data_IF_526431238415
#
_entry.id   IF_526431238415
#
_cell.length_a   1.000
_cell.length_b   1.000
_cell.length_c   1.000
_cell.angle_alpha   90.00
_cell.angle_beta   90.00
_cell.angle_gamma   90.00
#
_symmetry.space_group_name_H-M   'P 1'
#
loop_
_entity.id
_entity.type
_entity.pdbx_description
1 polymer ?
2 non-polymer ?
3 water ?
#
# COMPACT_ATOMS: atom_id res chain seq x y z
N UNK A 14 -11.09 -14.91 -6.80
CA UNK A 14 -10.91 -14.01 -5.66
C UNK A 14 -9.82 -12.99 -5.95
N UNK A 15 -10.10 -12.12 -6.92
CA UNK A 15 -9.17 -11.04 -7.26
C UNK A 15 -8.97 -10.11 -6.07
N UNK A 16 -10.06 -9.73 -5.40
CA UNK A 16 -9.91 -8.87 -4.22
C UNK A 16 -9.07 -9.58 -3.16
N UNK A 17 -9.39 -10.86 -2.91
CA UNK A 17 -8.65 -11.59 -1.89
C UNK A 17 -7.15 -11.64 -2.13
N UNK A 18 -6.72 -11.78 -3.41
CA UNK A 18 -5.30 -11.76 -3.71
C UNK A 18 -4.67 -10.42 -3.34
N UNK A 19 -5.33 -9.33 -3.72
CA UNK A 19 -4.79 -8.01 -3.41
C UNK A 19 -4.80 -7.77 -1.90
N UNK A 20 -5.88 -8.15 -1.21
CA UNK A 20 -5.91 -8.04 0.24
C UNK A 20 -4.73 -8.76 0.89
N UNK A 21 -4.44 -9.98 0.43
CA UNK A 21 -3.30 -10.69 0.99
C UNK A 21 -1.99 -9.96 0.73
N UNK A 22 -1.81 -9.42 -0.48
CA UNK A 22 -0.63 -8.59 -0.76
C UNK A 22 -0.57 -7.41 0.19
N UNK A 23 -1.71 -6.74 0.40
CA UNK A 23 -1.72 -5.57 1.27
C UNK A 23 -1.43 -5.95 2.71
N UNK A 24 -1.99 -7.09 3.15
CA UNK A 24 -1.75 -7.57 4.52
C UNK A 24 -0.30 -7.98 4.68
N UNK A 25 0.25 -8.67 3.67
CA UNK A 25 1.63 -9.08 3.73
C UNK A 25 2.54 -7.88 3.90
N UNK A 26 2.30 -6.83 3.11
CA UNK A 26 3.15 -5.65 3.19
C UNK A 26 3.01 -4.99 4.55
N UNK A 27 1.78 -4.87 5.04
CA UNK A 27 1.57 -4.27 6.37
C UNK A 27 2.34 -5.04 7.42
N UNK A 28 2.23 -6.37 7.41
CA UNK A 28 2.96 -7.19 8.39
C UNK A 28 4.47 -7.04 8.23
N UNK A 29 4.98 -6.85 7.00
CA UNK A 29 6.43 -6.62 6.88
C UNK A 29 6.84 -5.26 7.43
N UNK A 30 6.05 -4.20 7.18
CA UNK A 30 6.33 -2.88 7.76
C UNK A 30 6.32 -2.94 9.29
N UNK A 31 5.34 -3.65 9.85
CA UNK A 31 5.22 -3.78 11.31
C UNK A 31 6.19 -4.79 11.92
N UNK A 32 7.00 -5.47 11.10
CA UNK A 32 7.99 -6.47 11.53
C UNK A 32 7.35 -7.62 12.30
N UNK A 33 6.17 -8.05 11.87
CA UNK A 33 5.57 -9.21 12.49
C UNK A 33 5.56 -10.37 11.50
N UNK A 34 5.66 -11.61 11.96
CA UNK A 34 5.93 -12.72 11.04
C UNK A 34 4.71 -13.38 10.41
N UNK A 35 4.68 -14.71 10.45
CA UNK A 35 3.60 -15.50 9.88
C UNK A 35 3.62 -16.91 10.47
N UNK A 38 1.85 -19.72 6.52
CA UNK A 38 3.10 -19.86 5.78
C UNK A 38 3.65 -18.49 5.40
N UNK A 39 4.68 -18.47 4.55
CA UNK A 39 5.37 -17.25 4.20
C UNK A 39 4.83 -16.60 2.95
N UNK A 40 5.34 -15.41 2.61
CA UNK A 40 4.80 -14.67 1.46
C UNK A 40 5.16 -15.31 0.14
N UNK A 41 4.29 -15.12 -0.85
CA UNK A 41 4.52 -15.60 -2.20
C UNK A 41 5.71 -14.87 -2.82
N UNK A 42 6.21 -15.44 -3.91
CA UNK A 42 7.21 -14.74 -4.72
C UNK A 42 6.74 -13.33 -5.03
N UNK A 43 5.48 -13.18 -5.43
CA UNK A 43 4.95 -11.87 -5.79
C UNK A 43 5.04 -10.91 -4.61
N UNK A 44 4.62 -11.38 -3.45
CA UNK A 44 4.63 -10.53 -2.27
C UNK A 44 6.07 -10.15 -1.91
N UNK A 45 6.99 -11.10 -2.04
CA UNK A 45 8.40 -10.83 -1.73
C UNK A 45 8.96 -9.73 -2.63
N UNK A 46 8.65 -9.79 -3.94
CA UNK A 46 9.15 -8.77 -4.87
C UNK A 46 8.53 -7.43 -4.52
N UNK A 47 7.24 -7.44 -4.18
CA UNK A 47 6.54 -6.19 -3.90
C UNK A 47 7.09 -5.53 -2.63
N UNK A 48 7.35 -6.33 -1.59
CA UNK A 48 7.83 -5.77 -0.33
C UNK A 48 9.16 -5.06 -0.54
N UNK A 49 10.01 -5.60 -1.40
CA UNK A 49 11.30 -4.99 -1.70
C UNK A 49 11.11 -3.64 -2.42
N UNK A 50 10.33 -3.63 -3.51
CA UNK A 50 10.20 -2.39 -4.26
C UNK A 50 9.37 -1.36 -3.50
N UNK A 51 8.32 -1.79 -2.81
CA UNK A 51 7.48 -0.82 -2.13
C UNK A 51 8.22 -0.17 -0.97
N UNK A 52 9.04 -0.95 -0.26
CA UNK A 52 9.78 -0.35 0.84
C UNK A 52 10.79 0.65 0.32
N UNK A 53 11.33 0.42 -0.88
CA UNK A 53 12.21 1.42 -1.44
C UNK A 53 11.46 2.72 -1.76
N UNK A 54 10.28 2.60 -2.36
CA UNK A 54 9.48 3.78 -2.66
C UNK A 54 9.01 4.45 -1.37
N UNK A 55 8.62 3.66 -0.37
CA UNK A 55 8.17 4.20 0.91
C UNK A 55 9.19 5.15 1.52
N UNK A 56 10.47 4.76 1.49
CA UNK A 56 11.48 5.61 2.10
C UNK A 56 11.54 6.98 1.41
N UNK A 57 11.45 7.01 0.08
CA UNK A 57 11.45 8.27 -0.67
C UNK A 57 10.22 9.11 -0.33
N UNK A 58 9.04 8.50 -0.39
CA UNK A 58 7.79 9.21 -0.16
C UNK A 58 7.76 9.81 1.23
N UNK A 59 8.21 9.05 2.23
CA UNK A 59 8.24 9.57 3.59
C UNK A 59 9.03 10.87 3.67
N UNK A 60 10.14 10.96 2.95
CA UNK A 60 10.91 12.18 3.04
C UNK A 60 10.35 13.26 2.13
N UNK A 61 9.97 12.93 0.88
CA UNK A 61 9.42 13.93 -0.03
C UNK A 61 8.06 14.45 0.42
N UNK A 62 7.38 13.73 1.32
CA UNK A 62 6.10 14.19 1.86
C UNK A 62 6.19 14.55 3.33
N UNK A 63 7.40 14.79 3.84
CA UNK A 63 7.61 14.97 5.28
C UNK A 63 6.80 16.13 5.84
N UNK A 64 6.84 17.30 5.19
CA UNK A 64 6.18 18.47 5.75
C UNK A 64 4.67 18.30 5.80
N UNK A 65 4.08 17.58 4.83
CA UNK A 65 2.63 17.37 4.83
C UNK A 65 2.19 16.34 5.87
N UNK A 66 2.96 15.26 6.03
CA UNK A 66 2.59 14.25 7.03
C UNK A 66 2.77 14.78 8.46
N UNK A 67 3.75 15.64 8.69
CA UNK A 67 3.91 16.19 10.04
C UNK A 67 2.70 17.02 10.44
N UNK A 68 2.01 17.62 9.48
CA UNK A 68 0.84 18.39 9.82
C UNK A 68 -0.41 17.54 9.87
N UNK A 69 -0.27 16.22 9.71
CA UNK A 69 -1.39 15.28 9.85
C UNK A 69 -1.08 14.34 10.99
N UNK A 70 -1.98 14.26 11.95
CA UNK A 70 -1.87 13.32 13.06
C UNK A 70 -2.93 12.24 12.87
N UNK A 71 -2.46 11.01 12.60
CA UNK A 71 -3.32 9.90 12.23
C UNK A 71 -3.92 9.29 13.49
N UNK A 72 -4.94 9.96 14.03
CA UNK A 72 -5.55 9.57 15.29
C UNK A 72 -6.54 8.43 15.12
N UNK A 73 -6.93 8.11 13.89
CA UNK A 73 -7.95 7.09 13.67
C UNK A 73 -7.77 6.47 12.30
N UNK A 74 -8.41 5.33 12.10
CA UNK A 74 -8.44 4.70 10.78
C UNK A 74 -9.03 5.64 9.74
N UNK A 75 -10.15 6.29 10.06
CA UNK A 75 -10.77 7.17 9.09
C UNK A 75 -9.93 8.40 8.81
N UNK A 76 -9.02 8.78 9.74
CA UNK A 76 -8.01 9.77 9.40
C UNK A 76 -7.05 9.23 8.35
N UNK A 77 -6.62 7.99 8.52
CA UNK A 77 -5.73 7.37 7.54
C UNK A 77 -6.43 7.22 6.18
N UNK A 78 -7.69 6.80 6.18
CA UNK A 78 -8.43 6.62 4.93
C UNK A 78 -8.58 7.96 4.19
N UNK A 79 -8.90 9.03 4.92
CA UNK A 79 -9.01 10.34 4.30
C UNK A 79 -7.67 10.78 3.72
N UNK A 80 -6.58 10.62 4.47
CA UNK A 80 -5.27 10.95 3.93
C UNK A 80 -4.97 10.11 2.68
N UNK A 81 -5.27 8.82 2.75
CA UNK A 81 -5.02 7.92 1.62
C UNK A 81 -5.73 8.41 0.37
N UNK A 82 -7.02 8.75 0.51
CA UNK A 82 -7.80 9.18 -0.66
C UNK A 82 -7.24 10.45 -1.27
N UNK A 83 -6.87 11.43 -0.44
CA UNK A 83 -6.40 12.69 -0.99
C UNK A 83 -5.07 12.53 -1.73
N UNK A 84 -4.18 11.67 -1.22
CA UNK A 84 -2.91 11.42 -1.91
C UNK A 84 -3.11 10.49 -3.10
N UNK A 85 -4.00 9.50 -2.98
CA UNK A 85 -4.18 8.52 -4.04
C UNK A 85 -5.02 9.08 -5.18
N UNK A 86 -6.09 9.81 -4.88
CA UNK A 86 -6.85 10.42 -5.95
C UNK A 86 -6.01 11.43 -6.70
N UNK A 87 -5.05 12.06 -6.01
CA UNK A 87 -4.06 12.87 -6.71
C UNK A 87 -3.10 11.99 -7.51
N UNK A 88 -2.58 10.92 -6.91
CA UNK A 88 -1.62 10.07 -7.59
C UNK A 88 -2.13 9.60 -8.95
N UNK A 89 -3.44 9.39 -9.07
CA UNK A 89 -4.06 9.00 -10.32
C UNK A 89 -5.01 10.10 -10.80
N UNK A 90 -4.55 11.36 -10.66
CA UNK A 90 -5.35 12.51 -11.05
C UNK A 90 -5.64 12.52 -12.54
N UNK A 91 -4.67 12.11 -13.36
CA UNK A 91 -4.74 12.20 -14.80
C UNK A 91 -5.21 10.91 -15.46
N UNK A 92 -5.50 9.87 -14.67
CA UNK A 92 -6.06 8.65 -15.20
C UNK A 92 -5.07 7.72 -15.87
N UNK A 93 -3.77 7.96 -15.75
CA UNK A 93 -2.76 7.06 -16.28
C UNK A 93 -2.30 6.12 -15.17
N UNK A 94 -2.23 4.83 -15.50
CA UNK A 94 -1.82 3.79 -14.55
C UNK A 94 -0.53 3.18 -15.06
N UNK A 95 0.42 2.98 -14.16
CA UNK A 95 1.60 2.18 -14.42
C UNK A 95 1.95 1.46 -13.12
N UNK A 96 2.82 0.45 -13.23
CA UNK A 96 3.15 -0.35 -12.05
C UNK A 96 3.83 0.49 -10.99
N UNK A 97 4.63 1.47 -11.42
CA UNK A 97 5.25 2.37 -10.47
C UNK A 97 4.24 3.06 -9.57
N UNK A 98 3.11 3.47 -10.16
CA UNK A 98 2.08 4.12 -9.34
C UNK A 98 1.35 3.11 -8.46
N UNK A 99 1.21 1.87 -8.92
CA UNK A 99 0.58 0.85 -8.07
C UNK A 99 1.48 0.52 -6.88
N UNK A 100 2.80 0.44 -7.09
CA UNK A 100 3.72 0.20 -5.99
C UNK A 100 3.61 1.31 -4.95
N UNK A 101 3.40 2.54 -5.43
CA UNK A 101 3.32 3.68 -4.54
C UNK A 101 2.09 3.61 -3.62
N UNK A 102 1.02 2.95 -4.07
CA UNK A 102 -0.12 2.69 -3.18
C UNK A 102 0.32 1.92 -1.94
N UNK A 103 1.04 0.81 -2.15
CA UNK A 103 1.52 0.00 -1.03
C UNK A 103 2.49 0.79 -0.17
N UNK A 104 3.37 1.58 -0.80
CA UNK A 104 4.27 2.40 0.00
C UNK A 104 3.49 3.34 0.91
N UNK A 105 2.43 3.94 0.38
CA UNK A 105 1.67 4.85 1.23
C UNK A 105 0.91 4.11 2.32
N UNK A 106 0.43 2.90 2.04
CA UNK A 106 -0.15 2.06 3.10
C UNK A 106 0.85 1.89 4.24
N UNK A 107 2.12 1.70 3.91
CA UNK A 107 3.11 1.55 4.97
C UNK A 107 3.28 2.80 5.80
N UNK A 108 3.26 3.97 5.14
CA UNK A 108 3.39 5.22 5.89
C UNK A 108 2.21 5.38 6.84
N UNK A 109 1.02 5.03 6.38
CA UNK A 109 -0.17 5.19 7.21
C UNK A 109 -0.15 4.25 8.39
N UNK A 110 0.34 3.01 8.22
CA UNK A 110 0.31 2.13 9.38
C UNK A 110 1.39 2.54 10.37
N UNK A 111 2.49 3.12 9.90
CA UNK A 111 3.50 3.66 10.83
C UNK A 111 2.92 4.81 11.65
N UNK A 112 2.21 5.72 11.00
CA UNK A 112 1.63 6.84 11.72
C UNK A 112 0.50 6.38 12.63
N UNK A 113 -0.30 5.39 12.20
CA UNK A 113 -1.38 4.92 13.06
C UNK A 113 -0.85 4.23 14.29
N UNK A 114 0.17 3.37 14.13
CA UNK A 114 0.75 2.73 15.32
C UNK A 114 1.20 3.78 16.31
N UNK A 115 1.84 4.84 15.84
CA UNK A 115 2.36 5.86 16.74
C UNK A 115 1.27 6.80 17.27
N UNK A 116 0.23 7.09 16.48
CA UNK A 116 -0.66 8.22 16.75
C UNK A 116 -2.13 7.85 17.04
N UNK A 117 -2.55 6.61 16.79
CA UNK A 117 -3.93 6.21 17.05
C UNK A 117 -4.31 6.49 18.50
N UNK A 118 -5.48 7.12 18.69
CA UNK A 118 -5.95 7.48 20.03
C UNK A 118 -6.12 6.24 20.89
N UNK A 119 -6.94 5.31 20.42
CA UNK A 119 -7.14 4.09 21.17
C UNK A 119 -6.44 2.99 20.41
N UNK A 120 -5.15 2.74 20.67
CA UNK A 120 -4.43 1.72 19.90
C UNK A 120 -5.14 0.38 19.98
N UNK A 121 -5.23 -0.27 18.84
CA UNK A 121 -5.89 -1.56 18.74
C UNK A 121 -5.26 -2.24 17.54
N UNK A 122 -4.46 -3.28 17.78
CA UNK A 122 -3.82 -3.99 16.68
C UNK A 122 -4.85 -4.58 15.71
N UNK A 123 -6.07 -4.81 16.18
CA UNK A 123 -7.09 -5.40 15.34
C UNK A 123 -7.67 -4.42 14.33
N UNK A 124 -7.48 -3.11 14.51
CA UNK A 124 -7.89 -2.15 13.49
C UNK A 124 -6.89 -1.99 12.36
N UNK A 125 -5.65 -2.45 12.55
CA UNK A 125 -4.63 -2.24 11.51
C UNK A 125 -5.03 -2.82 10.16
N UNK A 126 -5.59 -4.02 10.15
CA UNK A 126 -6.03 -4.70 8.92
C UNK A 126 -7.11 -3.93 8.18
N UNK A 127 -7.75 -2.94 8.82
CA UNK A 127 -8.72 -2.12 8.09
C UNK A 127 -8.04 -1.27 7.04
N UNK A 128 -6.76 -0.94 7.26
CA UNK A 128 -5.99 -0.24 6.23
C UNK A 128 -5.78 -1.14 5.02
N UNK A 129 -5.41 -2.40 5.27
CA UNK A 129 -5.27 -3.35 4.15
C UNK A 129 -6.56 -3.48 3.36
N UNK A 130 -7.70 -3.48 4.06
CA UNK A 130 -8.97 -3.64 3.35
C UNK A 130 -9.23 -2.45 2.44
N UNK A 131 -9.07 -1.22 2.96
CA UNK A 131 -9.42 -0.11 2.09
C UNK A 131 -8.35 0.10 1.04
N UNK A 132 -7.13 -0.37 1.30
CA UNK A 132 -6.11 -0.32 0.26
C UNK A 132 -6.47 -1.27 -0.88
N UNK A 133 -6.95 -2.48 -0.54
CA UNK A 133 -7.33 -3.44 -1.56
C UNK A 133 -8.57 -2.98 -2.32
N UNK A 134 -9.52 -2.39 -1.63
CA UNK A 134 -10.68 -1.85 -2.31
C UNK A 134 -10.28 -0.76 -3.31
N UNK A 135 -9.32 0.10 -2.96
CA UNK A 135 -8.90 1.15 -3.89
C UNK A 135 -8.22 0.54 -5.12
N UNK A 136 -7.30 -0.39 -4.89
CA UNK A 136 -6.57 -0.99 -6.00
C UNK A 136 -7.52 -1.72 -6.92
N UNK A 137 -8.43 -2.50 -6.33
CA UNK A 137 -9.35 -3.28 -7.13
C UNK A 137 -10.25 -2.36 -7.94
N UNK A 138 -10.80 -1.34 -7.29
CA UNK A 138 -11.82 -0.51 -7.91
C UNK A 138 -11.26 0.53 -8.86
N UNK A 139 -9.98 0.88 -8.75
CA UNK A 139 -9.40 1.92 -9.58
C UNK A 139 -8.32 1.44 -10.51
N UNK A 140 -7.66 0.31 -10.23
CA UNK A 140 -6.64 -0.20 -11.13
C UNK A 140 -6.84 -1.67 -11.47
N UNK A 141 -7.89 -2.31 -10.96
CA UNK A 141 -8.05 -3.74 -11.18
C UNK A 141 -8.09 -4.11 -12.66
N UNK A 142 -8.83 -3.34 -13.46
CA UNK A 142 -8.94 -3.65 -14.89
C UNK A 142 -7.61 -3.50 -15.58
N UNK A 143 -6.91 -2.39 -15.31
CA UNK A 143 -5.59 -2.18 -15.91
C UNK A 143 -4.64 -3.29 -15.53
N UNK A 144 -4.64 -3.73 -14.27
CA UNK A 144 -3.74 -4.78 -13.83
C UNK A 144 -3.97 -6.05 -14.64
N UNK A 145 -5.23 -6.47 -14.76
CA UNK A 145 -5.60 -7.62 -15.58
C UNK A 145 -5.05 -7.50 -16.99
N UNK A 146 -5.40 -6.40 -17.67
CA UNK A 146 -5.03 -6.24 -19.08
C UNK A 146 -3.53 -6.15 -19.26
N UNK A 147 -2.75 -5.91 -18.21
CA UNK A 147 -1.31 -5.81 -18.37
C UNK A 147 -0.57 -6.96 -17.69
N UNK A 148 -1.23 -8.10 -17.57
CA UNK A 148 -0.56 -9.33 -17.23
C UNK A 148 -0.79 -9.81 -15.83
N UNK A 149 -1.55 -9.05 -15.03
CA UNK A 149 -1.77 -9.44 -13.65
C UNK A 149 -0.51 -9.28 -12.82
N UNK A 150 -0.60 -9.80 -11.59
CA UNK A 150 0.54 -9.72 -10.68
C UNK A 150 1.66 -10.65 -11.10
N UNK A 151 1.32 -11.81 -11.65
CA UNK A 151 2.36 -12.79 -11.94
C UNK A 151 2.96 -12.62 -13.34
N UNK A 152 2.17 -12.21 -14.34
CA UNK A 152 2.73 -11.98 -15.67
C UNK A 152 2.96 -10.50 -15.97
N UNK A 153 2.57 -9.62 -15.07
CA UNK A 153 2.85 -8.21 -15.31
C UNK A 153 3.84 -7.72 -14.28
N UNK A 154 3.38 -7.61 -13.04
CA UNK A 154 4.18 -6.96 -12.01
C UNK A 154 5.47 -7.75 -11.75
N UNK A 155 5.35 -9.04 -11.44
CA UNK A 155 6.54 -9.81 -11.06
C UNK A 155 7.51 -9.89 -12.22
N UNK A 156 7.02 -10.05 -13.45
CA UNK A 156 7.92 -10.12 -14.59
C UNK A 156 8.71 -8.83 -14.75
N UNK A 157 8.08 -7.68 -14.50
CA UNK A 157 8.80 -6.42 -14.65
C UNK A 157 9.78 -6.19 -13.51
N UNK A 158 9.42 -6.56 -12.28
CA UNK A 158 10.16 -6.11 -11.10
C UNK A 158 11.02 -7.17 -10.43
N UNK A 159 10.86 -8.44 -10.78
CA UNK A 159 11.66 -9.46 -10.15
C UNK A 159 13.12 -9.28 -10.58
N UNK A 160 14.06 -9.75 -9.78
CA UNK A 160 15.46 -9.62 -10.17
C UNK A 160 15.72 -10.37 -11.47
N UNK A 161 16.54 -9.79 -12.34
CA UNK A 161 16.90 -10.46 -13.59
C UNK A 161 18.16 -11.30 -13.37
X LIG B 1 -10.50 3.85 15.81
X LIG B 1 -11.43 3.42 17.49
X LIG B 1 -8.90 4.89 16.23
X LIG B 1 -10.02 2.19 14.92
X LIG B 1 -11.55 4.76 14.77
#
# INVERSE_FOLDING_TARGET
MGHHHHHHSHMTDSEFGYIYRLAQDYLQSVLQIPQPGSGPSKTSRVLQNVAFSVQKEVEKNLKSCLDNVNVVSVDTARTLFNQVMEKEFEDGIINWGRIVTIFAFEGILIKKLLRQQIAPDVDTYKEISYFVAEFIMNNTGEWIRQNGGWENGFVKKFEPK
CAD AS C1 C2 O1 O2
#
